data_IF_406238397212
#
_entry.id   IF_406238397212
#
_cell.length_a   1.000
_cell.length_b   1.000
_cell.length_c   1.000
_cell.angle_alpha   90.00
_cell.angle_beta   90.00
_cell.angle_gamma   90.00
#
_symmetry.space_group_name_H-M   'P 1'
#
loop_
_entity.id
_entity.type
_entity.pdbx_description
1 polymer ?
#
# COMPACT_ATOMS: atom_id res chain seq x y z
N UNK A 1 -16.20 30.57 -47.83
CA UNK A 1 -15.24 30.51 -46.94
C UNK A 1 -15.87 29.51 -45.94
N UNK A 2 -15.37 28.36 -45.64
CA UNK A 2 -15.95 27.77 -44.89
C UNK A 2 -15.25 26.75 -43.73
N UNK A 3 -15.43 26.98 -42.62
CA UNK A 3 -14.57 26.58 -41.44
C UNK A 3 -14.74 25.49 -41.08
N UNK A 4 -14.04 24.55 -41.55
CA UNK A 4 -13.87 23.10 -41.36
C UNK A 4 -13.98 22.70 -40.28
N UNK A 5 -14.71 21.93 -39.15
CA UNK A 5 -14.18 21.57 -37.87
C UNK A 5 -13.25 20.58 -38.01
N UNK A 6 -12.48 20.53 -37.04
CA UNK A 6 -11.38 19.84 -36.24
C UNK A 6 -12.40 18.80 -35.44
N UNK A 7 -12.98 17.59 -36.27
CA UNK A 7 -13.41 16.43 -35.42
C UNK A 7 -12.34 15.95 -34.96
N UNK A 8 -12.09 16.19 -33.51
CA UNK A 8 -10.97 15.47 -32.68
C UNK A 8 -11.07 13.79 -32.54
N UNK A 9 -10.18 13.19 -33.35
CA UNK A 9 -10.27 11.60 -33.00
C UNK A 9 -9.75 11.36 -31.84
N UNK A 10 -11.06 10.94 -30.87
CA UNK A 10 -10.86 10.49 -29.90
C UNK A 10 -11.25 8.64 -30.37
N UNK A 11 -9.79 8.25 -30.11
CA UNK A 11 -9.65 6.75 -29.84
C UNK A 11 -10.04 5.91 -28.67
N UNK A 12 -11.03 5.31 -27.78
CA UNK A 12 -11.48 4.51 -26.91
C UNK A 12 -10.26 3.29 -26.84
N UNK A 13 -9.23 3.17 -26.13
CA UNK A 13 -8.70 1.80 -25.73
C UNK A 13 -8.79 1.23 -24.81
N UNK A 14 -9.30 -0.23 -24.80
CA UNK A 14 -9.46 -1.08 -23.63
C UNK A 14 -8.23 -1.72 -23.48
N UNK A 15 -7.87 -1.75 -22.71
CA UNK A 15 -6.57 -2.52 -21.81
C UNK A 15 -7.42 -3.76 -20.95
N UNK A 16 -7.12 -4.53 -21.14
CA UNK A 16 -7.63 -5.66 -20.46
C UNK A 16 -5.83 -6.96 -20.29
N UNK A 17 -5.96 -7.23 -18.86
CA UNK A 17 -5.07 -8.31 -18.46
C UNK A 17 -5.85 -9.15 -18.06
N UNK A 18 -6.30 -10.19 -19.33
CA UNK A 18 -7.03 -11.88 -18.80
C UNK A 18 -6.25 -12.81 -18.47
N UNK A 19 -5.39 -12.62 -17.52
CA UNK A 19 -4.52 -13.65 -16.94
C UNK A 19 -4.44 -13.72 -15.43
N UNK A 20 -4.83 -14.96 -14.75
CA UNK A 20 -4.04 -14.92 -13.48
C UNK A 20 -3.35 -15.27 -13.14
N UNK A 21 -2.61 -14.32 -12.42
CA UNK A 21 -1.10 -14.90 -12.15
C UNK A 21 -0.65 -15.31 -10.96
N UNK A 22 -0.45 -16.34 -10.33
CA UNK A 22 0.17 -16.74 -8.87
C UNK A 22 0.60 -16.21 -8.52
N UNK A 23 0.73 -15.64 -6.97
CA UNK A 23 1.12 -14.69 -6.13
C UNK A 23 2.34 -14.98 -5.99
N UNK A 24 3.06 -15.91 -7.06
CA UNK A 24 4.71 -16.45 -6.03
C UNK A 24 5.09 -16.44 -4.68
N UNK A 25 6.62 -16.75 -4.87
CA UNK A 25 6.51 -16.83 -3.13
C UNK A 25 6.64 -15.59 -1.78
N UNK A 26 6.60 -14.69 -2.79
CA UNK A 26 7.07 -13.06 -2.33
C UNK A 26 5.19 -13.12 -1.48
N UNK A 27 4.60 -12.58 -2.61
CA UNK A 27 3.39 -11.86 -2.03
C UNK A 27 2.64 -12.86 -1.75
N UNK A 28 2.72 -14.48 -1.83
CA UNK A 28 1.80 -15.62 -1.07
C UNK A 28 2.17 -15.47 0.08
N UNK A 29 3.39 -15.49 0.85
CA UNK A 29 4.21 -15.19 1.87
C UNK A 29 3.39 -13.91 2.79
N UNK A 30 3.09 -12.67 1.84
CA UNK A 30 2.76 -11.64 2.62
C UNK A 30 1.19 -11.63 2.79
N UNK A 31 0.31 -12.02 1.50
CA UNK A 31 -0.67 -12.11 1.97
C UNK A 31 -1.67 -13.18 2.93
N UNK A 32 -0.90 -14.38 3.44
CA UNK A 32 -0.70 -15.40 3.92
C UNK A 32 -0.34 -14.35 5.51
N UNK A 33 0.50 -13.72 5.92
CA UNK A 33 0.96 -13.28 7.02
C UNK A 33 -0.34 -12.32 7.36
N UNK A 34 -0.48 -11.36 6.19
CA UNK A 34 -1.90 -11.13 6.97
C UNK A 34 -3.24 -11.33 6.96
N UNK A 35 -3.73 -12.83 6.70
CA UNK A 35 -4.81 -13.41 6.57
C UNK A 35 -4.65 -14.13 8.17
N UNK A 36 -2.95 -14.23 8.54
CA UNK A 36 -2.84 -14.50 9.86
C UNK A 36 -2.78 -13.41 11.00
N UNK A 37 -2.95 -12.47 10.61
CA UNK A 37 -2.93 -11.32 11.60
C UNK A 37 -1.21 -10.13 11.61
N UNK A 38 -0.10 -10.87 10.85
CA UNK A 38 1.10 -10.74 10.72
C UNK A 38 1.75 -9.62 9.63
N UNK A 39 2.11 -8.74 9.94
CA UNK A 39 2.61 -7.77 8.72
C UNK A 39 4.02 -8.48 8.39
N UNK A 40 4.45 -8.84 7.28
CA UNK A 40 6.06 -9.15 6.74
C UNK A 40 6.00 -8.64 6.00
N UNK A 41 7.87 -8.11 6.02
CA UNK A 41 8.70 -7.36 5.55
C UNK A 41 9.67 -7.84 4.71
N UNK A 42 10.50 -8.04 3.81
CA UNK A 42 11.56 -8.53 3.53
C UNK A 42 12.86 -7.82 3.84
N UNK A 43 14.25 -9.00 3.66
CA UNK A 43 15.83 -8.16 3.86
C UNK A 43 16.22 -8.01 2.35
N UNK A 44 16.04 -7.02 2.51
CA UNK A 44 17.64 -6.22 1.62
C UNK A 44 18.71 -6.96 2.07
N UNK A 45 19.95 -6.93 0.78
CA UNK A 45 21.13 -7.23 1.16
C UNK A 45 22.21 -6.56 1.80
N UNK A 46 21.77 -5.38 1.97
CA UNK A 46 21.88 -4.22 2.72
C UNK A 46 21.35 -3.78 4.03
N UNK A 47 20.82 -5.19 4.30
CA UNK A 47 19.92 -5.02 5.63
C UNK A 47 18.70 -4.30 5.53
N UNK A 48 18.52 -3.64 4.92
CA UNK A 48 16.89 -2.65 5.17
C UNK A 48 16.14 -3.93 5.06
N UNK A 49 14.89 -3.47 5.73
CA UNK A 49 13.84 -4.58 5.73
C UNK A 49 12.76 -3.78 4.55
N UNK A 50 12.39 -4.23 3.33
CA UNK A 50 11.58 -3.41 2.75
C UNK A 50 9.81 -4.05 2.85
N UNK A 51 8.68 -3.17 3.46
CA UNK A 51 7.71 -3.20 3.53
C UNK A 51 6.39 -2.43 2.55
N UNK A 52 5.36 -3.05 1.81
CA UNK A 52 5.58 -4.53 2.03
C UNK A 52 6.71 -5.06 1.18
N UNK A 53 6.82 -6.61 1.05
CA UNK A 53 7.89 -7.29 0.65
C UNK A 53 7.60 -7.74 -1.14
N UNK A 54 9.13 -7.06 -1.41
CA UNK A 54 9.01 -7.07 -3.28
C UNK A 54 9.72 -8.76 -3.35
N UNK A 55 9.99 -8.54 -4.71
CA UNK A 55 10.67 -9.85 -5.25
C UNK A 55 12.04 -9.62 -5.84
N UNK A 56 11.99 -7.95 -5.72
CA UNK A 56 13.65 -7.32 -6.30
C UNK A 56 13.85 -6.17 -5.34
N UNK A 57 14.87 -5.89 -4.96
CA UNK A 57 15.55 -4.71 -4.24
C UNK A 57 15.34 -3.68 -5.22
N UNK A 58 14.68 -2.51 -5.20
CA UNK A 58 13.87 -1.38 -5.60
C UNK A 58 15.57 -0.67 -5.94
N UNK A 59 16.57 -0.37 -5.42
CA UNK A 59 18.09 0.50 -5.02
C UNK A 59 18.69 -0.19 -6.27
N UNK A 60 18.55 -2.09 -6.25
CA UNK A 60 19.98 -2.57 -6.77
C UNK A 60 19.70 -3.12 -7.75
N UNK A 61 17.84 -3.64 -7.92
CA UNK A 61 17.44 -4.52 -9.24
C UNK A 61 18.13 -5.92 -8.70
N UNK A 62 18.52 -6.34 -7.91
CA UNK A 62 18.63 -8.09 -7.70
C UNK A 62 17.90 -8.88 -6.95
N UNK A 63 17.62 -9.67 -7.06
CA UNK A 63 16.36 -10.48 -6.41
C UNK A 63 16.96 -10.39 -5.09
N UNK A 64 15.95 -10.60 -4.45
CA UNK A 64 15.91 -10.58 -2.88
C UNK A 64 15.70 -12.66 -2.56
N UNK A 65 16.28 -12.49 -1.36
CA UNK A 65 16.43 -14.09 -0.76
C UNK A 65 14.94 -14.06 0.05
N UNK A 66 14.26 -15.08 -0.12
CA UNK A 66 13.09 -14.84 0.84
C UNK A 66 13.11 -14.89 2.38
N UNK A 67 14.39 -14.33 2.98
CA UNK A 67 14.37 -13.91 4.55
C UNK A 67 12.90 -12.55 4.99
N UNK A 68 11.98 -13.11 5.20
CA UNK A 68 10.87 -12.43 5.74
C UNK A 68 11.36 -12.08 7.00
N UNK A 69 11.03 -10.87 7.49
CA UNK A 69 10.91 -10.14 8.94
C UNK A 69 9.24 -9.99 9.18
N UNK A 70 9.06 -10.07 10.58
CA UNK A 70 8.09 -9.39 10.83
C UNK A 70 7.98 -8.73 11.47
N UNK A 71 6.91 -7.29 11.31
CA UNK A 71 7.39 -5.48 11.69
C UNK A 71 6.13 -5.30 12.60
N UNK A 72 6.29 -3.82 12.50
CA UNK A 72 4.76 -3.53 13.32
C UNK A 72 5.00 -4.31 14.68
N UNK A 73 3.37 -4.63 15.06
CA UNK A 73 2.29 -3.72 14.69
C UNK A 73 2.29 -2.44 14.89
N UNK A 74 3.46 -1.66 15.42
CA UNK A 74 3.41 -0.03 15.33
C UNK A 74 3.69 0.23 13.81
N UNK A 75 3.91 1.96 14.22
CA UNK A 75 4.64 2.70 13.91
C UNK A 75 4.13 4.02 13.73
N UNK A 76 4.97 5.17 12.76
CA UNK A 76 4.80 6.34 12.23
C UNK A 76 4.29 6.70 11.39
N UNK A 77 3.44 7.76 10.93
CA UNK A 77 3.00 8.24 10.03
C UNK A 77 3.79 9.25 9.74
N UNK A 78 4.76 9.09 8.41
CA UNK A 78 5.84 10.09 8.01
C UNK A 78 4.55 10.99 6.98
N UNK A 79 3.57 10.96 6.42
CA UNK A 79 2.93 11.94 5.88
C UNK A 79 1.46 11.47 5.31
N UNK A 80 0.47 12.38 5.25
CA UNK A 80 -0.71 11.60 4.38
C UNK A 80 -1.25 13.01 3.42
N UNK A 81 -2.73 12.26 2.80
CA UNK A 81 -3.39 12.78 2.43
C UNK A 81 -4.99 12.79 2.21
N UNK A 82 -5.81 13.95 2.45
CA UNK A 82 -7.36 14.04 2.91
C UNK A 82 -7.65 13.22 1.61
N UNK A 83 -9.45 12.40 1.75
CA UNK A 83 -9.91 11.99 1.17
C UNK A 83 -11.16 12.91 1.57
N UNK A 84 -11.43 13.82 1.37
CA UNK A 84 -12.92 14.72 2.12
C UNK A 84 -13.86 14.28 1.81
N UNK A 85 -14.01 13.47 0.51
CA UNK A 85 -15.34 12.74 -0.12
C UNK A 85 -15.10 11.86 -0.96
N UNK A 86 -15.50 10.57 -0.37
CA UNK A 86 -15.01 9.63 -0.83
C UNK A 86 -15.92 9.05 -2.07
N UNK A 87 -15.11 7.94 -2.84
CA UNK A 87 -16.15 7.29 -4.14
C UNK A 87 -16.69 6.19 -3.61
N UNK A 88 -17.01 5.41 -4.68
CA UNK A 88 -17.28 3.80 -4.22
C UNK A 88 -16.09 3.24 -4.85
N UNK A 89 -14.97 3.82 -5.45
CA UNK A 89 -13.63 3.25 -5.75
C UNK A 89 -12.67 3.33 -4.41
N UNK A 90 -13.04 3.80 -3.33
CA UNK A 90 -12.59 4.17 -1.92
C UNK A 90 -12.80 2.84 -1.04
N UNK A 91 -11.43 2.52 -0.53
CA UNK A 91 -11.67 1.73 0.61
C UNK A 91 -12.76 2.17 1.75
N UNK A 92 -12.66 3.12 2.26
CA UNK A 92 -13.62 3.81 3.12
C UNK A 92 -14.65 4.39 2.86
N UNK A 93 -16.20 4.54 2.79
CA UNK A 93 -17.67 4.98 2.79
C UNK A 93 -17.07 6.65 3.41
N UNK A 94 -16.41 6.66 4.31
CA UNK A 94 -16.19 7.95 5.15
C UNK A 94 -14.84 8.73 5.22
N UNK A 95 -14.85 10.09 5.31
CA UNK A 95 -13.48 10.41 4.80
C UNK A 95 -12.29 10.37 5.91
N UNK A 96 -11.48 9.51 5.14
CA UNK A 96 -10.09 9.43 5.66
C UNK A 96 -9.43 9.89 5.13
N UNK A 97 -7.60 9.84 5.33
CA UNK A 97 -6.38 9.91 4.96
C UNK A 97 -6.12 8.32 4.45
N UNK A 98 -5.15 8.92 2.99
CA UNK A 98 -4.17 7.83 2.76
C UNK A 98 -2.99 8.78 3.41
N UNK A 99 -2.61 7.52 4.55
CA UNK A 99 -1.27 7.90 5.27
C UNK A 99 0.08 6.72 5.04
N UNK A 100 1.09 7.22 4.46
CA UNK A 100 2.65 6.63 4.78
C UNK A 100 2.68 6.14 5.72
N UNK A 101 2.68 4.59 6.77
CA UNK A 101 3.08 4.07 7.63
C UNK A 101 4.55 4.09 7.54
N UNK A 102 5.19 4.43 8.49
CA UNK A 102 6.64 3.60 8.75
C UNK A 102 6.57 2.14 9.63
N UNK A 103 6.64 1.30 9.58
CA UNK A 103 6.08 0.34 10.44
C UNK A 103 7.60 -0.55 11.06
N UNK A 104 7.45 -0.49 12.83
CA UNK A 104 8.41 -0.26 13.55
C UNK A 104 9.26 -1.39 13.10
N UNK A 105 10.37 -1.53 12.87
CA UNK A 105 11.19 -2.64 12.05
C UNK A 105 11.52 -3.10 10.60
N UNK A 106 10.67 -1.90 9.52
CA UNK A 106 10.77 -1.86 8.15
C UNK A 106 11.53 -0.50 8.77
N UNK A 107 12.04 -0.14 7.05
CA UNK A 107 12.89 0.30 6.15
C UNK A 107 12.09 1.46 5.13
N UNK A 108 10.78 1.00 4.81
CA UNK A 108 9.85 1.53 4.05
C UNK A 108 9.04 2.05 4.11
N UNK A 109 8.04 2.81 3.90
CA UNK A 109 6.31 2.56 4.24
C UNK A 109 5.60 2.27 3.61
N UNK A 110 4.22 1.76 4.19
CA UNK A 110 3.12 1.06 3.53
C UNK A 110 2.09 2.55 3.59
N UNK A 111 1.25 2.16 2.41
CA UNK A 111 0.40 3.25 2.21
C UNK A 111 -0.60 2.34 3.18
N UNK A 112 -1.09 3.32 3.67
CA UNK A 112 -2.78 2.64 4.44
C UNK A 112 -3.57 3.66 4.47
N UNK A 113 -5.59 3.22 4.02
CA UNK A 113 -6.03 4.06 4.64
C UNK A 113 -6.89 4.13 6.15
N UNK A 114 -7.01 5.11 6.49
CA UNK A 114 -6.76 6.06 8.01
C UNK A 114 -7.86 6.68 8.58
N UNK A 115 -9.24 6.05 8.65
CA UNK A 115 -10.05 6.74 9.26
C UNK A 115 -10.37 7.11 10.50
N UNK A 116 -11.44 8.40 10.95
CA UNK A 116 -11.54 8.76 11.74
C UNK A 116 -12.47 8.15 12.70
N UNK A 117 -12.39 7.73 14.15
CA UNK A 117 -13.30 6.81 14.76
C UNK A 117 -12.88 5.53 15.65
N UNK A 118 -13.09 5.49 16.61
CA UNK A 118 -12.90 4.54 17.87
C UNK A 118 -13.45 3.30 16.96
N UNK A 119 -13.66 2.80 15.84
CA UNK A 119 -14.24 1.48 14.95
C UNK A 119 -13.13 1.13 14.27
N UNK A 120 -12.88 -0.17 14.49
CA UNK A 120 -11.53 -0.94 13.89
C UNK A 120 -11.85 -0.56 12.18
N UNK A 121 -11.36 -0.07 11.58
CA UNK A 121 -11.23 0.04 10.02
C UNK A 121 -9.57 -0.61 9.77
N UNK A 122 -9.61 -2.03 8.76
CA UNK A 122 -8.16 -2.19 8.26
C UNK A 122 -8.45 -3.32 8.96
N UNK A 123 -9.33 -4.80 9.11
CA UNK A 123 -9.50 -6.25 8.84
C UNK A 123 -8.23 -6.73 8.78
N UNK A 124 -7.07 -7.02 9.27
CA UNK A 124 -5.86 -8.08 9.24
C UNK A 124 -4.83 -7.12 10.00
N UNK A 125 -4.91 -5.86 10.50
CA UNK A 125 -3.54 -5.08 10.69
C UNK A 125 -4.14 -4.02 11.73
N UNK A 126 -3.50 -4.54 13.59
CA UNK A 126 -4.29 -3.43 14.29
C UNK A 126 -3.19 -2.47 13.99
N UNK A 127 -3.26 -1.67 12.99
CA UNK A 127 -2.59 -0.16 12.81
C UNK A 127 -3.42 1.15 13.61
N UNK A 128 -3.25 1.36 14.84
CA UNK A 128 -3.44 2.21 15.83
C UNK A 128 -3.34 3.38 15.30
N UNK A 129 -3.16 4.97 15.19
CA UNK A 129 -3.26 5.49 15.23
C UNK A 129 -3.01 6.28 16.18
N UNK A 130 -1.44 6.57 17.37
CA UNK A 130 -2.15 7.49 18.41
C UNK A 130 -1.34 8.82 18.07
N UNK A 131 -2.31 9.83 17.98
CA UNK A 131 -1.86 11.30 17.64
C UNK A 131 -0.98 11.48 18.77
N UNK A 132 0.08 12.49 19.27
CA UNK A 132 0.68 12.94 19.89
C UNK A 132 -0.34 13.92 20.47
N UNK A 133 -0.22 14.37 21.52
CA UNK A 133 -0.95 15.32 22.21
C UNK A 133 -0.59 16.51 21.25
N UNK A 134 -1.42 17.57 21.20
CA UNK A 134 -1.12 18.62 19.97
C UNK A 134 -0.50 19.57 21.14
N UNK A 135 0.51 19.66 21.64
CA UNK A 135 1.55 20.79 22.41
C UNK A 135 1.01 21.87 22.02
#
# INVERSE_FOLDING_TARGET
MAIERLTERISIHTIEFPYTRTLGPVYGAFLTGLRDGRLLGIRAADGRVLMPPTEWDPATGEPLDLDFVEVGPGGTVDSWCWVTQPTSKHPLAQPFAFALVHLDGADTALVHAVGFGAERVGSITDLVFVPEDAS
#
